data_IF_334695778008
#
_entry.id   IF_334695778008
#
_cell.length_a   1.000
_cell.length_b   1.000
_cell.length_c   1.000
_cell.angle_alpha   90.00
_cell.angle_beta   90.00
_cell.angle_gamma   90.00
#
_symmetry.space_group_name_H-M   'P 1'
#
loop_
_entity.id
_entity.type
_entity.pdbx_description
1 polymer ?
#
# COMPACT_ATOMS: atom_id res chain seq x y z
N UNK A 1 4.86 11.40 -30.21
CA UNK A 1 3.87 10.10 -29.99
C UNK A 1 4.83 9.74 -28.56
N UNK A 2 4.38 9.78 -27.43
CA UNK A 2 2.75 10.01 -26.57
C UNK A 2 3.08 10.70 -25.84
N UNK A 3 1.91 11.73 -25.84
CA UNK A 3 1.57 12.95 -24.78
C UNK A 3 1.05 12.33 -23.36
N UNK A 4 1.64 11.55 -22.91
CA UNK A 4 0.94 10.90 -21.37
C UNK A 4 1.67 10.77 -20.40
N UNK A 5 2.31 11.74 -20.28
CA UNK A 5 3.09 11.57 -19.27
C UNK A 5 2.92 12.97 -18.59
N UNK A 6 2.01 13.84 -18.91
CA UNK A 6 1.58 15.17 -17.88
C UNK A 6 0.73 15.09 -17.34
N UNK A 7 -0.08 14.48 -17.45
CA UNK A 7 -1.93 14.66 -16.52
C UNK A 7 -1.90 13.92 -15.17
N UNK A 8 -0.23 13.45 -14.59
CA UNK A 8 -0.67 12.73 -13.36
C UNK A 8 0.06 13.93 -12.42
N UNK A 9 0.27 14.92 -12.73
CA UNK A 9 0.96 16.13 -11.77
C UNK A 9 -0.06 17.48 -11.41
N UNK A 10 -1.08 17.54 -12.09
CA UNK A 10 -2.20 18.78 -12.07
C UNK A 10 -3.18 18.74 -11.01
N UNK A 11 -3.00 17.47 -9.64
CA UNK A 11 -3.97 16.92 -8.80
C UNK A 11 -4.27 17.97 -7.48
N UNK A 12 -2.93 18.76 -7.20
CA UNK A 12 -2.40 19.25 -6.12
C UNK A 12 -3.47 21.01 -5.55
N UNK A 13 -4.79 20.99 -6.43
CA UNK A 13 -5.55 22.34 -5.86
C UNK A 13 -6.71 22.08 -5.34
N UNK A 14 -6.71 22.35 -4.06
CA UNK A 14 -7.80 22.38 -3.04
C UNK A 14 -9.26 21.99 -4.11
N UNK A 15 -9.88 20.89 -3.65
CA UNK A 15 -11.11 20.16 -3.92
C UNK A 15 -11.17 19.18 -5.08
N UNK A 16 -10.33 18.49 -5.24
CA UNK A 16 -10.19 17.29 -5.99
C UNK A 16 -10.28 16.16 -5.32
N UNK A 17 -11.17 15.14 -5.18
CA UNK A 17 -11.28 14.12 -5.16
C UNK A 17 -9.68 13.05 -5.11
N UNK A 18 -9.04 13.33 -3.92
CA UNK A 18 -7.98 12.38 -3.96
C UNK A 18 -8.28 10.92 -5.11
N UNK A 19 -7.87 10.70 -6.19
CA UNK A 19 -8.14 9.65 -7.01
C UNK A 19 -7.03 8.39 -6.25
N UNK A 20 -8.19 7.24 -5.98
CA UNK A 20 -7.46 6.42 -5.31
C UNK A 20 -6.66 5.21 -6.57
N UNK A 21 -5.73 4.72 -6.14
CA UNK A 21 -4.74 3.93 -6.79
C UNK A 21 -4.94 2.77 -6.46
N UNK A 22 -4.66 1.52 -7.81
CA UNK A 22 -4.67 -0.03 -7.15
C UNK A 22 -3.53 -0.17 -7.28
N UNK A 23 -3.10 -1.16 -6.29
CA UNK A 23 -1.96 -1.90 -6.05
C UNK A 23 -1.07 -1.45 -7.40
N UNK A 24 -1.56 -2.36 -8.59
CA UNK A 24 -0.99 -2.19 -9.81
C UNK A 24 -0.70 -0.92 -10.38
N UNK A 25 -1.28 -0.21 -10.32
CA UNK A 25 -0.93 1.47 -10.38
C UNK A 25 -0.07 1.71 -9.86
N UNK A 26 -0.25 1.61 -8.93
CA UNK A 26 0.89 2.14 -7.43
C UNK A 26 2.54 2.07 -7.98
N UNK A 27 2.11 0.78 -8.25
CA UNK A 27 3.93 0.01 -8.67
C UNK A 27 4.08 0.13 -9.31
N UNK A 28 3.66 0.29 -10.61
CA UNK A 28 3.64 0.76 -12.21
C UNK A 28 4.37 2.47 -12.20
N UNK A 29 3.85 3.08 -11.29
CA UNK A 29 4.37 3.99 -10.71
C UNK A 29 4.98 5.21 -9.78
N UNK A 30 5.55 3.49 -9.44
CA UNK A 30 6.43 3.88 -8.02
C UNK A 30 7.27 4.91 -7.98
N UNK A 31 8.33 4.98 -9.23
CA UNK A 31 9.40 6.30 -9.01
C UNK A 31 8.71 7.53 -9.03
N UNK A 32 7.95 7.78 -9.53
CA UNK A 32 6.88 9.10 -9.68
C UNK A 32 6.12 9.69 -8.50
N UNK A 33 5.68 8.59 -7.76
CA UNK A 33 4.99 8.98 -6.68
C UNK A 33 5.65 8.50 -5.38
N UNK A 34 7.08 8.39 -5.60
CA UNK A 34 7.62 8.42 -3.97
C UNK A 34 8.17 9.57 -3.21
N UNK A 35 7.85 9.80 -2.34
CA UNK A 35 7.70 10.57 -1.39
C UNK A 35 6.11 11.27 -1.19
N UNK A 36 5.49 10.79 -1.92
CA UNK A 36 4.16 11.65 -1.75
C UNK A 36 2.78 11.12 -0.96
N UNK A 37 2.07 11.23 -0.45
CA UNK A 37 0.96 11.22 0.06
C UNK A 37 -0.40 10.94 -0.52
N UNK A 38 -0.39 9.54 -0.84
CA UNK A 38 -1.53 8.81 -2.19
C UNK A 38 -2.19 7.67 -1.12
N UNK A 39 -3.57 7.59 -1.76
CA UNK A 39 -4.36 6.50 -1.51
C UNK A 39 -4.46 5.13 -2.25
N UNK A 40 -4.05 3.77 -1.68
CA UNK A 40 -3.79 2.91 -2.51
C UNK A 40 -4.92 2.19 -1.98
N UNK A 41 -6.17 1.50 -2.92
CA UNK A 41 -7.07 0.42 -2.91
C UNK A 41 -6.22 -1.18 -3.20
N UNK A 42 -6.24 -1.56 -2.60
CA UNK A 42 -6.15 -3.48 -2.26
C UNK A 42 -6.64 -4.54 -1.65
N UNK A 43 -6.33 -5.64 -0.81
CA UNK A 43 -6.40 -6.39 0.10
C UNK A 43 -5.42 -6.37 0.78
N UNK A 44 -5.97 -6.01 1.98
CA UNK A 44 -5.17 -6.52 3.38
C UNK A 44 -4.72 -7.75 3.80
N UNK A 45 -3.65 -7.74 4.04
CA UNK A 45 -3.31 -9.07 4.26
C UNK A 45 -1.91 -8.82 5.24
N UNK A 46 -2.60 -9.88 6.26
CA UNK A 46 -1.44 -9.43 7.68
C UNK A 46 -1.28 -10.99 7.84
N UNK A 47 0.21 -11.44 8.38
CA UNK A 47 0.93 -12.59 8.55
C UNK A 47 1.47 -12.31 10.06
N UNK A 48 1.11 -12.87 10.94
CA UNK A 48 1.18 -13.38 12.14
C UNK A 48 2.13 -14.52 12.45
N UNK A 49 2.90 -14.97 11.31
CA UNK A 49 3.61 -16.33 11.27
C UNK A 49 4.64 -16.06 11.74
N UNK A 50 5.07 -14.91 10.77
CA UNK A 50 6.72 -13.94 10.80
C UNK A 50 6.53 -13.04 11.83
N UNK A 51 7.51 -12.91 11.98
CA UNK A 51 8.32 -12.57 13.50
C UNK A 51 9.26 -11.26 12.92
N UNK A 52 9.33 -9.95 13.23
CA UNK A 52 7.83 -9.03 13.30
C UNK A 52 6.48 -9.65 12.44
N UNK A 53 5.33 -9.44 13.02
CA UNK A 53 4.05 -9.95 12.03
C UNK A 53 4.11 -8.80 11.13
N UNK A 54 3.84 -8.57 9.73
CA UNK A 54 3.95 -8.20 8.58
C UNK A 54 2.28 -7.72 8.14
N UNK A 55 2.44 -6.61 7.34
CA UNK A 55 1.01 -5.79 7.14
C UNK A 55 1.40 -5.67 5.55
N UNK A 56 0.38 -6.38 4.36
CA UNK A 56 1.17 -5.93 3.01
C UNK A 56 -0.27 -5.32 2.76
N UNK A 57 -0.36 -4.90 1.38
CA UNK A 57 -1.45 -4.41 0.27
C UNK A 57 -1.07 -5.43 -0.84
N UNK A 58 -2.15 -6.21 -1.03
CA UNK A 58 -1.90 -7.15 -2.09
C UNK A 58 -2.94 -6.84 -3.31
N UNK A 59 -3.15 -7.56 -4.33
CA UNK A 59 -3.58 -6.98 -5.50
C UNK A 59 -5.07 -7.09 -5.08
N UNK A 60 -5.72 -6.30 -5.87
CA UNK A 60 -7.26 -6.22 -6.39
C UNK A 60 -7.61 -5.61 -7.73
N UNK A 61 -8.14 -6.00 -8.34
CA UNK A 61 -8.72 -7.75 -7.95
C UNK A 61 -7.05 -8.56 -8.00
N UNK A 62 -7.46 -9.68 -7.68
CA UNK A 62 -6.35 -11.16 -7.55
C UNK A 62 -6.11 -11.97 -8.71
N UNK A 63 -6.89 -11.61 -9.45
CA UNK A 63 -6.83 -11.66 -11.35
C UNK A 63 -4.94 -11.36 -11.80
N UNK A 64 -5.50 -9.73 -11.52
CA UNK A 64 -4.25 -8.67 -11.83
C UNK A 64 -3.04 -8.88 -11.59
N UNK A 65 -2.80 -10.35 -10.52
CA UNK A 65 -1.74 -10.16 -9.68
C UNK A 65 0.02 -9.99 -10.47
N UNK A 66 0.49 -9.41 -10.60
CA UNK A 66 1.68 -9.16 -11.10
C UNK A 66 3.14 -10.01 -9.79
N UNK A 67 3.32 -11.19 -10.43
CA UNK A 67 3.58 -12.31 -9.31
C UNK A 67 4.93 -11.95 -8.17
N UNK A 68 4.54 -11.96 -7.13
CA UNK A 68 5.37 -11.67 -6.32
C UNK A 68 5.17 -10.44 -5.91
N UNK A 69 4.74 -9.26 -6.37
CA UNK A 69 4.60 -7.64 -5.82
C UNK A 69 3.71 -7.55 -5.11
N UNK A 70 3.58 -7.01 -3.78
CA UNK A 70 2.42 -6.33 -3.28
C UNK A 70 3.40 -4.62 -1.89
N UNK A 71 2.40 -4.36 -1.71
CA UNK A 71 2.94 -2.58 -1.58
C UNK A 71 3.03 -3.39 0.30
N UNK A 72 4.65 -2.91 1.07
CA UNK A 72 4.32 -3.18 2.53
C UNK A 72 4.03 -2.18 3.31
N UNK A 73 3.24 -2.49 4.38
CA UNK A 73 2.48 -1.38 4.92
C UNK A 73 3.07 -1.18 5.98
N UNK A 74 3.30 0.12 6.45
CA UNK A 74 4.54 0.20 7.95
C UNK A 74 3.31 1.29 8.62
N UNK A 75 3.34 0.69 9.44
CA UNK A 75 2.31 1.07 10.97
C UNK A 75 3.42 1.87 12.05
N UNK A 76 3.30 3.31 11.66
CA UNK A 76 4.13 4.40 13.31
C UNK A 76 3.16 4.73 13.88
N UNK A 77 3.84 4.76 15.12
CA UNK A 77 3.25 5.28 16.11
C UNK A 77 1.61 5.31 16.72
N UNK A 78 1.02 6.22 16.34
CA UNK A 78 -0.66 6.12 16.77
C UNK A 78 -1.69 5.31 15.42
N UNK A 79 -0.96 4.81 14.78
CA UNK A 79 -1.66 4.23 14.03
C UNK A 79 -1.29 2.97 14.23
N UNK A 80 -1.31 1.90 15.13
CA UNK A 80 -0.85 0.60 15.62
C UNK A 80 -2.58 -0.19 15.52
N UNK A 81 -2.38 -1.17 14.92
CA UNK A 81 -4.04 -2.07 14.75
C UNK A 81 -3.77 -2.85 15.64
N UNK A 82 -4.80 -3.19 16.68
CA UNK A 82 -5.38 -4.29 17.49
C UNK A 82 -5.09 -5.13 16.31
N UNK A 83 -3.95 -6.71 17.12
CA UNK A 83 -4.14 -7.89 15.87
C UNK A 83 -5.67 -8.47 15.95
N UNK A 84 -6.32 -8.61 16.65
CA UNK A 84 -7.32 -9.47 16.33
C UNK A 84 -8.58 -8.08 15.15
N UNK A 85 -8.16 -7.12 15.14
CA UNK A 85 -9.09 -6.01 14.01
C UNK A 85 -8.21 -6.65 12.47
N UNK A 86 -7.01 -6.83 12.49
CA UNK A 86 -6.05 -7.34 11.46
C UNK A 86 -6.33 -8.65 10.89
N UNK A 87 -6.83 -9.89 12.12
CA UNK A 87 -6.86 -10.45 11.37
C UNK A 87 -8.14 -10.35 10.45
N UNK A 88 -9.19 -9.98 11.29
CA UNK A 88 -10.72 -10.12 11.11
C UNK A 88 -10.46 -9.12 9.60
N UNK A 89 -10.01 -8.10 9.35
CA UNK A 89 -10.01 -7.43 8.29
C UNK A 89 -8.89 -7.77 7.23
N UNK A 90 -7.90 -9.09 7.41
CA UNK A 90 -6.97 -9.69 6.48
C UNK A 90 -8.38 -10.30 5.45
N UNK A 91 -7.69 -10.52 4.09
CA UNK A 91 -8.32 -10.79 2.44
C UNK A 91 -9.87 -9.81 2.14
N UNK A 92 -10.02 -8.73 3.38
CA UNK A 92 -10.87 -7.67 2.95
C UNK A 92 -10.23 -6.62 2.02
N UNK A 93 -11.28 -6.14 1.03
CA UNK A 93 -10.76 -4.46 0.60
C UNK A 93 -10.81 -3.39 1.35
N UNK A 94 -9.52 -2.98 1.21
CA UNK A 94 -9.22 -1.78 1.89
C UNK A 94 -8.56 -0.39 1.27
N UNK A 95 -9.05 0.78 1.53
CA UNK A 95 -8.23 2.09 0.86
C UNK A 95 -7.51 2.44 1.99
N UNK A 96 -5.90 2.46 1.79
CA UNK A 96 -4.87 2.96 2.53
C UNK A 96 -4.46 4.28 1.82
N UNK A 97 -4.34 5.33 2.77
CA UNK A 97 -3.99 6.43 3.08
C UNK A 97 -2.19 6.66 3.79
N UNK A 98 -1.76 6.91 3.11
CA UNK A 98 -0.26 7.10 3.48
C UNK A 98 1.04 7.57 2.46
N UNK A 99 2.22 8.04 2.98
CA UNK A 99 2.89 8.20 2.20
C UNK A 99 3.87 7.22 1.33
N UNK A 100 4.11 7.02 0.60
CA UNK A 100 4.25 5.82 -0.73
C UNK A 100 6.42 5.62 -0.60
N UNK A 101 7.04 5.32 -0.74
CA UNK A 101 8.00 5.08 -0.71
C UNK A 101 8.66 4.14 -1.01
N UNK A 102 9.37 4.01 -2.36
CA UNK A 102 10.25 2.87 -3.48
C UNK A 102 11.37 2.70 -2.86
N UNK A 103 11.23 1.32 -2.27
CA UNK A 103 12.67 0.46 -1.79
C UNK A 103 13.17 0.09 -2.95
N UNK A 104 14.86 1.00 -2.86
CA UNK A 104 15.65 0.42 -4.05
C UNK A 104 16.28 -1.05 -3.75
N UNK A 105 16.26 -1.56 -4.96
CA UNK A 105 16.85 -2.99 -4.77
C UNK A 105 18.72 -2.99 -4.23
N UNK A 106 18.31 -3.13 -3.06
CA UNK A 106 19.96 -2.91 -2.50
C UNK A 106 20.14 -2.38 -1.37
N UNK A 107 19.02 -1.66 -0.90
CA UNK A 107 18.61 -1.27 1.07
C UNK A 107 18.45 -2.42 2.22
N UNK A 108 18.66 -3.27 1.78
CA UNK A 108 18.66 -4.41 2.50
C UNK A 108 19.76 -4.79 3.46
N UNK A 109 20.78 -4.24 3.38
CA UNK A 109 22.29 -4.15 4.08
C UNK A 109 21.91 -4.59 5.76
N UNK A 110 20.91 -4.20 6.14
CA UNK A 110 20.65 -3.87 7.75
C UNK A 110 20.06 -4.94 8.22
N UNK A 111 18.81 -5.80 7.41
CA UNK A 111 18.02 -6.53 7.98
C UNK A 111 18.24 -8.36 7.54
N UNK A 112 19.85 -8.75 7.42
CA UNK A 112 20.18 -9.58 6.78
C UNK A 112 20.87 -10.37 7.56
N UNK A 113 20.15 -10.77 8.83
CA UNK A 113 20.98 -11.64 9.67
C UNK A 113 19.79 -12.72 10.29
N UNK A 114 18.51 -12.73 9.80
CA UNK A 114 18.08 -14.40 10.32
C UNK A 114 17.21 -14.59 9.18
N UNK A 115 18.08 -16.11 8.44
CA UNK A 115 17.02 -15.90 6.78
C UNK A 115 15.86 -16.86 7.36
N UNK A 116 14.47 -16.47 6.49
CA UNK A 116 13.33 -16.90 6.08
C UNK A 116 13.02 -16.11 5.20
N UNK A 117 12.81 -16.47 3.89
CA UNK A 117 12.51 -15.91 2.37
C UNK A 117 11.38 -14.68 1.86
N UNK A 118 10.77 -14.22 3.07
CA UNK A 118 10.27 -13.56 3.10
C UNK A 118 9.56 -12.07 3.22
N UNK A 119 10.81 -11.29 3.94
CA UNK A 119 11.15 -9.87 4.51
C UNK A 119 12.08 -9.23 3.08
N UNK A 120 12.26 -9.62 2.57
CA UNK A 120 13.49 -9.01 1.98
C UNK A 120 13.24 -8.26 0.18
N UNK A 121 11.67 -8.77 -0.30
CA UNK A 121 11.50 -8.05 -1.55
C UNK A 121 10.21 -7.58 -1.76
N UNK A 122 10.08 -6.65 -1.16
CA UNK A 122 8.98 -5.47 -1.35
C UNK A 122 9.28 -4.66 -2.09
N UNK A 123 8.79 -4.25 -3.19
CA UNK A 123 9.17 -3.35 -4.21
C UNK A 123 8.80 -1.76 -3.72
N UNK A 124 7.72 -1.64 -2.69
CA UNK A 124 7.87 -0.28 -2.16
C UNK A 124 6.71 -0.81 -0.64
N UNK A 125 7.00 0.51 0.08
CA UNK A 125 6.52 0.48 1.43
C UNK A 125 5.05 1.95 1.35
N UNK A 126 4.58 1.49 2.42
CA UNK A 126 3.14 2.78 2.50
C UNK A 126 3.55 2.95 4.09
N UNK A 127 4.19 4.45 4.42
CA UNK A 127 3.95 4.73 5.75
C UNK A 127 2.35 5.60 6.04
N UNK A 128 1.45 4.64 6.58
CA UNK A 128 0.80 4.00 6.63
C UNK A 128 -0.17 5.60 7.89
N UNK A 129 -0.74 6.86 7.20
CA UNK A 129 -1.69 7.84 7.73
C UNK A 129 -3.43 7.14 8.25
N UNK A 130 -4.30 6.48 7.42
CA UNK A 130 -5.53 6.08 7.47
C UNK A 130 -5.36 4.50 6.69
N UNK A 131 -6.44 3.76 7.18
CA UNK A 131 -6.74 2.46 6.18
C UNK A 131 -8.47 3.01 6.54
N UNK A 132 -8.81 2.35 5.72
CA UNK A 132 -10.08 2.24 5.55
C UNK A 132 -10.57 1.39 5.09
N UNK A 133 -12.04 0.01 5.64
CA UNK A 133 -12.54 -0.81 4.72
C UNK A 133 -13.24 -0.08 4.06
N UNK A 134 -12.97 -0.46 2.60
CA UNK A 134 -13.84 0.33 1.42
C UNK A 134 -14.92 -0.14 1.47
N UNK A 135 -15.94 -0.82 2.06
CA UNK A 135 -17.42 -1.26 2.46
C UNK A 135 -17.86 0.01 3.12
N UNK A 136 -17.20 0.34 4.15
CA UNK A 136 -17.20 1.25 5.40
C UNK A 136 -17.37 2.61 4.48
N UNK A 137 -16.05 3.03 3.87
CA UNK A 137 -15.97 4.38 3.33
C UNK A 137 -17.12 4.66 2.25
N UNK A 138 -17.36 3.24 1.52
CA UNK A 138 -18.84 3.61 0.23
C UNK A 138 -19.99 4.03 1.06
N UNK A 139 -19.91 3.78 2.16
CA UNK A 139 -21.39 4.06 2.69
C UNK A 139 -21.33 5.66 3.35
N UNK A 140 -20.13 5.92 3.57
CA UNK A 140 -20.20 7.38 4.33
C UNK A 140 -19.80 8.75 2.65
N UNK A 141 -19.67 8.29 2.18
CA UNK A 141 -19.21 9.06 0.57
C UNK A 141 -20.18 8.76 -0.69
N UNK A 142 -20.64 8.10 -0.38
CA UNK A 142 -21.91 7.92 -1.22
C UNK A 142 -23.39 7.78 -0.88
N UNK A 143 -24.26 8.26 0.75
CA UNK A 143 -24.71 8.80 1.47
C UNK A 143 -25.36 9.70 1.43
#
# INVERSE_FOLDING_TARGET
MVAAALEVLDFWTYGAKMKTLTVNDALGTKDQIHGHCIEVEGLLGYDSEIAPPELYLAHWPRAERIAGEAIKIVTEGAFSFNEEVLKRWSGKRVVVLGVFETMPPGEFKDWLWFGLGHSSHWPARIVTRRVDLLKKRLAEHDG
#
